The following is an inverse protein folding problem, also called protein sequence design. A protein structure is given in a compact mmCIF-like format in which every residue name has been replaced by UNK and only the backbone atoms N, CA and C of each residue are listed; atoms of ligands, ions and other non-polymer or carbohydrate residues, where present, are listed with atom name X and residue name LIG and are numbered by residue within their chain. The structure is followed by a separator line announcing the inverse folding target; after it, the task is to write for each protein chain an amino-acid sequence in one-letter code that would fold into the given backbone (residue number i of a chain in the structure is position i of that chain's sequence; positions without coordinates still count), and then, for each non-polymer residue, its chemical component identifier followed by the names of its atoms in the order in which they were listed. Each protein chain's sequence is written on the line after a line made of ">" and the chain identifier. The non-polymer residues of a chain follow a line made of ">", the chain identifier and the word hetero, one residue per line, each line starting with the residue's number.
data_IF_749895485456
#
_entry.id   IF_749895485456
#
_cell.length_a   1.000
_cell.length_b   1.000
_cell.length_c   1.000
_cell.angle_alpha   90.00
_cell.angle_beta   90.00
_cell.angle_gamma   90.00
#
_symmetry.space_group_name_H-M   'P 1'
#
loop_
_entity.id
_entity.type
_entity.pdbx_description
1 polymer ?
#
# COMPACT_ATOMS: atom_id res chain seq x y z
N UNK A 1 -12.97 -44.42 30.11
CA UNK A 1 -11.94 -43.69 30.96
C UNK A 1 -10.92 -44.77 30.43
N UNK A 2 -9.77 -43.85 29.94
CA UNK A 2 -8.71 -44.11 29.38
C UNK A 2 -7.98 -43.19 29.44
N UNK A 3 -6.79 -42.73 30.84
CA UNK A 3 -6.40 -42.10 31.26
C UNK A 3 -5.15 -41.80 29.91
N UNK A 4 -4.86 -40.55 29.49
CA UNK A 4 -3.65 -40.14 28.89
C UNK A 4 -2.70 -39.14 29.89
N UNK A 5 -1.89 -40.26 30.36
CA UNK A 5 -0.57 -39.14 31.26
C UNK A 5 0.29 -38.11 30.46
N UNK A 6 0.19 -37.35 30.81
CA UNK A 6 1.18 -36.44 30.26
C UNK A 6 2.62 -36.80 30.15
N UNK A 7 3.29 -36.75 29.12
CA UNK A 7 4.57 -37.15 29.26
C UNK A 7 5.43 -35.93 29.61
N UNK A 8 6.52 -36.13 30.34
CA UNK A 8 7.16 -34.75 31.56
C UNK A 8 8.16 -34.63 30.57
N UNK A 9 8.25 -34.53 29.38
CA UNK A 9 9.57 -34.39 28.83
C UNK A 9 9.28 -33.21 27.79
N UNK A 10 8.62 -32.46 27.81
CA UNK A 10 8.08 -30.73 27.24
C UNK A 10 8.74 -29.87 27.76
N UNK A 11 10.33 -29.94 27.15
CA UNK A 11 11.51 -29.03 27.39
C UNK A 11 10.43 -27.59 26.63
N UNK A 12 9.93 -26.64 27.71
CA UNK A 12 9.52 -25.62 26.72
C UNK A 12 9.94 -24.72 25.75
N UNK A 13 9.74 -25.53 24.62
CA UNK A 13 10.98 -24.44 23.20
C UNK A 13 9.39 -23.23 23.38
N UNK A 14 10.16 -22.43 23.08
CA UNK A 14 9.76 -20.98 22.90
C UNK A 14 9.42 -20.85 21.58
N UNK A 15 8.23 -21.45 20.82
CA UNK A 15 8.04 -21.05 19.43
C UNK A 15 8.00 -19.43 19.54
N UNK A 16 8.87 -18.69 18.93
CA UNK A 16 8.69 -17.42 18.55
C UNK A 16 7.69 -17.60 17.52
N UNK A 17 6.40 -16.34 17.31
CA UNK A 17 5.42 -16.25 15.65
C UNK A 17 6.53 -16.09 15.12
N UNK A 18 7.47 -16.42 14.30
CA UNK A 18 8.71 -16.17 13.54
C UNK A 18 7.68 -15.52 12.38
N UNK A 19 6.94 -14.76 12.26
CA UNK A 19 6.52 -14.10 10.79
C UNK A 19 7.68 -13.06 10.11
N UNK A 20 8.08 -13.99 9.80
CA UNK A 20 9.26 -13.62 8.53
C UNK A 20 8.55 -13.22 7.43
N UNK A 21 8.67 -11.61 6.68
CA UNK A 21 8.00 -11.41 5.76
C UNK A 21 8.83 -12.23 4.39
N UNK A 22 10.11 -12.69 4.78
CA UNK A 22 11.51 -13.49 4.01
C UNK A 22 10.72 -14.58 3.66
N UNK A 23 9.80 -15.67 3.82
CA UNK A 23 9.13 -16.28 3.59
C UNK A 23 7.90 -15.94 2.09
N UNK A 24 7.38 -14.48 1.78
CA UNK A 24 6.88 -14.37 0.91
C UNK A 24 7.84 -13.31 -0.20
N UNK A 25 8.98 -12.55 0.50
CA UNK A 25 9.75 -12.02 -0.61
C UNK A 25 10.74 -13.01 -1.34
N UNK A 26 11.45 -14.13 -0.44
CA UNK A 26 12.40 -15.55 -1.05
C UNK A 26 11.63 -16.62 -1.73
N UNK A 27 10.43 -16.70 -1.77
CA UNK A 27 9.49 -17.83 -2.64
C UNK A 27 9.53 -17.21 -4.37
N UNK A 28 10.21 -16.30 -4.40
CA UNK A 28 10.41 -15.61 -5.89
C UNK A 28 11.47 -15.98 -7.03
N UNK A 29 12.06 -16.82 -5.57
CA UNK A 29 13.51 -17.27 -6.02
C UNK A 29 13.89 -18.37 -5.71
N UNK A 30 13.93 -19.68 -6.40
CA UNK A 30 14.68 -20.71 -6.53
C UNK A 30 14.13 -22.05 -6.51
N UNK A 31 13.35 -22.49 -7.92
CA UNK A 31 13.44 -23.76 -8.39
C UNK A 31 14.58 -23.69 -9.43
N UNK A 32 15.76 -24.01 -9.20
CA UNK A 32 16.22 -24.05 -10.61
C UNK A 32 16.28 -25.51 -11.39
N UNK A 33 15.77 -25.77 -12.13
CA UNK A 33 15.92 -26.82 -12.94
C UNK A 33 17.26 -26.36 -14.20
N UNK A 34 18.30 -26.60 -14.56
CA UNK A 34 19.15 -26.27 -15.19
C UNK A 34 19.21 -25.97 -16.84
N UNK A 35 18.46 -24.74 -17.35
CA UNK A 35 18.02 -24.37 -18.94
C UNK A 35 17.14 -23.80 -18.66
N UNK A 36 17.77 -22.28 -19.17
CA UNK A 36 17.16 -21.22 -19.53
C UNK A 36 17.55 -19.55 -18.96
N UNK A 37 17.94 -18.93 -19.84
CA UNK A 37 18.88 -17.52 -19.32
C UNK A 37 17.65 -16.79 -19.32
N UNK A 38 18.20 -15.66 -18.48
CA UNK A 38 17.46 -14.48 -18.52
C UNK A 38 16.33 -14.28 -17.31
N UNK A 39 16.60 -13.43 -16.19
CA UNK A 39 15.65 -12.70 -15.44
C UNK A 39 16.06 -11.34 -15.65
N UNK A 40 14.90 -10.87 -16.12
CA UNK A 40 14.95 -9.48 -16.82
C UNK A 40 14.99 -8.33 -16.11
N UNK A 41 15.71 -7.31 -15.27
CA UNK A 41 15.21 -6.34 -15.07
C UNK A 41 14.37 -5.51 -15.93
N UNK A 42 13.09 -5.29 -14.89
CA UNK A 42 12.45 -4.21 -15.60
C UNK A 42 13.51 -2.87 -15.90
N UNK A 43 13.35 -2.80 -17.34
CA UNK A 43 14.06 -1.51 -18.12
C UNK A 43 12.99 -0.93 -18.24
N UNK A 44 12.88 0.89 -19.01
CA UNK A 44 11.67 1.60 -18.54
C UNK A 44 10.71 0.99 -19.91
N UNK A 45 9.24 1.07 -19.45
CA UNK A 45 8.49 -0.08 -20.34
C UNK A 45 8.64 1.10 -22.07
N UNK A 46 9.03 0.53 -22.99
CA UNK A 46 8.51 0.87 -24.21
C UNK A 46 7.05 0.92 -24.05
N UNK A 47 6.76 2.37 -24.57
CA UNK A 47 5.57 2.96 -24.79
C UNK A 47 4.70 1.81 -25.76
N UNK A 48 4.07 0.65 -24.56
CA UNK A 48 3.04 0.21 -25.53
C UNK A 48 1.82 1.00 -26.66
N UNK A 49 1.66 1.15 -27.48
CA UNK A 49 0.35 1.47 -28.66
C UNK A 49 -0.68 2.33 -27.59
N UNK A 50 -0.85 3.26 -27.29
CA UNK A 50 -2.02 3.89 -26.45
C UNK A 50 -2.58 3.18 -26.53
N UNK A 51 -3.44 2.05 -25.45
CA UNK A 51 -4.40 1.40 -25.89
C UNK A 51 -6.06 2.25 -25.02
N UNK A 52 -7.07 2.75 -26.04
CA UNK A 52 -7.64 3.37 -25.41
C UNK A 52 -8.53 2.43 -24.51
N UNK A 53 -9.47 3.02 -23.88
CA UNK A 53 -10.70 2.06 -22.99
C UNK A 53 -11.55 0.68 -24.37
N UNK A 54 -11.86 1.16 -25.23
CA UNK A 54 -12.31 0.41 -26.24
C UNK A 54 -11.65 -0.74 -26.51
N UNK A 55 -10.13 -0.47 -26.86
CA UNK A 55 -9.05 -1.18 -27.19
C UNK A 55 -9.06 -2.34 -26.31
N UNK A 56 -9.12 -2.48 -24.82
CA UNK A 56 -9.20 -3.46 -23.90
C UNK A 56 -9.71 -5.17 -24.18
N UNK A 57 -8.96 -5.92 -24.16
CA UNK A 57 -9.58 -7.27 -24.33
C UNK A 57 -9.83 -7.85 -23.23
N UNK A 58 -11.48 -7.36 -22.36
CA UNK A 58 -12.09 -7.42 -21.36
C UNK A 58 -11.79 -8.57 -20.89
N UNK A 59 -12.11 -9.61 -21.53
CA UNK A 59 -11.86 -11.23 -21.50
C UNK A 59 -10.35 -11.53 -20.77
N UNK A 60 -9.28 -11.16 -21.34
CA UNK A 60 -8.02 -11.35 -20.82
C UNK A 60 -7.40 -10.81 -19.49
N UNK A 61 -8.53 -9.55 -19.09
CA UNK A 61 -8.18 -8.73 -17.91
C UNK A 61 -9.30 -9.24 -16.81
N UNK A 62 -10.90 -9.43 -16.86
CA UNK A 62 -11.50 -9.60 -15.91
C UNK A 62 -12.02 -10.40 -15.40
N UNK A 63 -11.71 -11.62 -16.41
CA UNK A 63 -12.11 -13.00 -16.31
C UNK A 63 -10.74 -13.88 -16.35
N UNK A 64 -9.61 -13.45 -15.92
CA UNK A 64 -8.52 -14.28 -16.48
C UNK A 64 -7.51 -14.03 -14.54
N UNK A 65 -8.08 -15.00 -13.78
CA UNK A 65 -7.27 -15.64 -12.80
C UNK A 65 -6.38 -14.93 -12.39
N UNK A 66 -5.08 -15.33 -13.46
CA UNK A 66 -3.28 -15.27 -14.02
C UNK A 66 -2.87 -13.97 -14.05
N UNK A 67 -3.87 -12.81 -14.20
CA UNK A 67 -3.84 -11.68 -14.70
C UNK A 67 -4.27 -11.06 -13.69
N UNK A 68 -3.69 -11.01 -12.50
CA UNK A 68 -4.35 -9.73 -10.81
C UNK A 68 -3.89 -8.57 -11.36
N UNK A 69 -2.82 -8.03 -12.10
CA UNK A 69 -1.85 -6.39 -12.08
C UNK A 69 -1.33 -6.75 -13.52
N UNK A 70 -1.15 -5.19 -13.53
CA UNK A 70 -0.50 -4.95 -14.79
C UNK A 70 0.34 -3.88 -14.73
N UNK A 71 1.86 -3.43 -14.64
CA UNK A 71 2.24 -1.97 -14.28
C UNK A 71 2.71 -1.74 -13.14
N UNK A 72 2.11 -2.27 -12.05
CA UNK A 72 1.78 -2.06 -10.66
C UNK A 72 3.86 -2.05 -10.12
N UNK A 73 3.64 -1.15 -9.20
CA UNK A 73 5.13 -1.16 -8.40
C UNK A 73 4.63 -2.23 -7.35
N UNK A 74 5.53 -3.34 -7.19
CA UNK A 74 5.62 -4.31 -5.99
C UNK A 74 5.20 -4.03 -4.56
N UNK A 75 4.15 -4.38 -4.28
CA UNK A 75 3.91 -3.97 -2.64
C UNK A 75 5.16 -3.92 -1.76
N UNK A 76 4.83 -2.18 -1.08
CA UNK A 76 5.94 -2.07 0.02
C UNK A 76 5.01 -0.99 0.97
N UNK A 77 5.85 -0.74 2.50
CA UNK A 77 5.52 0.08 2.89
C UNK A 77 5.11 1.38 2.27
N UNK A 78 4.07 2.89 2.75
CA UNK A 78 4.45 3.60 2.20
C UNK A 78 5.11 4.63 2.22
N UNK A 79 5.79 5.56 1.12
CA UNK A 79 7.47 5.83 1.24
C UNK A 79 7.35 7.27 0.97
N UNK A 80 6.03 8.24 1.02
CA UNK A 80 6.31 9.19 1.03
C UNK A 80 6.82 9.93 1.50
N UNK A 81 7.73 11.06 0.78
CA UNK A 81 9.33 11.56 1.40
C UNK A 81 9.00 12.52 1.77
N UNK A 82 9.97 12.94 3.07
CA UNK A 82 9.97 14.53 3.54
C UNK A 82 11.63 14.74 2.78
N UNK A 83 11.63 16.28 3.14
CA UNK A 83 13.03 17.04 2.97
C UNK A 83 14.37 16.72 4.08
N UNK A 84 13.62 16.11 5.19
CA UNK A 84 14.26 15.82 5.96
C UNK A 84 13.42 15.66 7.33
N UNK A 85 14.39 14.41 7.78
CA UNK A 85 13.77 13.68 9.30
C UNK A 85 13.21 14.88 10.75
N UNK A 86 13.72 15.56 10.62
CA UNK A 86 13.11 17.01 10.99
C UNK A 86 11.70 17.81 10.73
N UNK A 87 11.61 17.70 9.26
CA UNK A 87 10.15 18.05 8.62
C UNK A 87 9.57 16.90 9.06
N UNK A 88 9.74 15.87 8.83
CA UNK A 88 8.83 14.05 9.06
C UNK A 88 8.37 14.54 10.52
N UNK A 89 9.27 14.54 11.47
CA UNK A 89 9.14 14.91 12.87
C UNK A 89 8.26 16.16 13.49
N UNK A 90 8.27 17.10 12.73
CA UNK A 90 7.60 18.03 12.54
C UNK A 90 5.97 18.05 12.72
N UNK A 91 5.67 17.35 11.58
CA UNK A 91 4.45 16.86 11.14
C UNK A 91 3.85 15.68 11.81
N UNK A 92 4.42 14.63 12.70
CA UNK A 92 4.63 14.02 13.09
C UNK A 92 3.93 14.37 14.52
N UNK A 93 2.63 14.47 14.50
CA UNK A 93 1.92 15.08 15.84
C UNK A 93 0.41 13.58 16.37
N UNK A 94 -0.04 13.82 17.71
CA UNK A 94 -0.76 13.11 17.95
C UNK A 94 -2.13 13.39 17.10
N UNK A 95 -3.03 12.33 17.17
CA UNK A 95 -3.74 12.30 16.32
C UNK A 95 -4.21 12.91 14.91
N UNK A 96 -3.33 12.84 13.96
CA UNK A 96 -2.67 12.69 12.86
C UNK A 96 -3.04 11.26 11.96
N UNK A 97 -3.65 11.21 10.68
CA UNK A 97 -3.24 10.33 10.47
C UNK A 97 -2.14 10.17 9.35
N UNK A 98 -1.94 9.23 8.71
CA UNK A 98 -0.96 9.39 7.60
C UNK A 98 -1.10 10.00 6.56
N UNK A 99 -2.38 10.20 5.74
CA UNK A 99 -2.52 11.10 4.54
C UNK A 99 -2.71 12.63 5.20
N UNK A 100 -2.96 12.86 6.51
CA UNK A 100 -3.14 14.19 7.28
C UNK A 100 -1.26 14.54 7.15
N UNK A 101 -0.54 13.59 7.16
CA UNK A 101 0.82 13.68 7.42
C UNK A 101 1.45 14.01 5.95
N UNK A 102 1.31 13.10 5.41
CA UNK A 102 2.29 13.10 4.57
C UNK A 102 1.44 14.66 3.09
N UNK A 103 -0.02 15.11 3.47
CA UNK A 103 -0.29 15.97 2.99
C UNK A 103 0.61 17.81 3.16
N UNK A 104 1.78 17.15 4.46
CA UNK A 104 2.55 18.29 4.52
C UNK A 104 4.23 18.16 4.02
N UNK A 105 3.64 17.17 3.18
CA UNK A 105 5.44 16.94 2.61
C UNK A 105 5.45 17.66 0.79
N UNK A 106 5.89 18.39 0.71
CA UNK A 106 6.25 18.69 -0.79
C UNK A 106 6.25 17.91 -1.57
N UNK A 107 6.65 16.49 -1.23
CA UNK A 107 6.06 15.33 -2.73
C UNK A 107 5.24 14.65 -2.16
N UNK A 108 4.10 15.28 -2.39
CA UNK A 108 2.85 14.58 -1.68
C UNK A 108 1.78 15.29 -2.33
N UNK A 109 0.56 15.09 -3.28
CA UNK A 109 -0.62 15.75 -3.26
C UNK A 109 -1.55 14.84 -3.22
N UNK A 110 -3.01 15.08 -2.97
CA UNK A 110 -4.25 14.60 -2.84
C UNK A 110 -4.76 14.55 -4.15
N UNK A 111 -5.19 13.43 -4.45
CA UNK A 111 -6.40 13.44 -6.07
C UNK A 111 -7.51 12.95 -5.59
N UNK A 112 -8.07 13.61 -4.24
CA UNK A 112 -9.13 12.97 -3.34
C UNK A 112 -10.21 14.58 -4.24
N UNK A 113 -11.39 14.21 -3.77
CA UNK A 113 -12.16 15.49 -4.39
C UNK A 113 -13.35 15.17 -5.69
N UNK A 114 -13.95 16.18 -6.10
CA UNK A 114 -14.79 16.03 -6.93
C UNK A 114 -14.20 15.45 -8.40
N UNK A 115 -14.59 14.74 -8.78
CA UNK A 115 -14.08 13.52 -10.15
C UNK A 115 -15.34 13.96 -11.47
N UNK A 116 -15.17 13.91 -12.92
CA UNK A 116 -16.50 13.77 -13.51
C UNK A 116 -16.75 12.05 -13.46
N UNK A 117 -17.71 11.80 -13.28
CA UNK A 117 -18.17 10.48 -13.53
C UNK A 117 -19.59 10.52 -14.33
N UNK A 118 -19.08 9.20 -15.33
CA UNK A 118 -20.06 8.67 -16.05
C UNK A 118 -20.23 6.98 -15.41
N UNK A 119 -21.87 6.59 -15.64
CA UNK A 119 -22.38 5.24 -15.37
C UNK A 119 -22.25 4.72 -16.42
N UNK A 120 -22.36 3.41 -16.82
CA UNK A 120 -22.84 2.70 -17.64
C UNK A 120 -23.28 1.00 -16.87
N UNK A 121 -24.59 0.76 -17.19
CA UNK A 121 -24.78 -0.77 -17.31
C UNK A 121 -24.14 -1.77 -17.23
N UNK A 122 -22.86 -1.79 -18.35
CA UNK A 122 -22.57 -2.80 -18.88
C UNK A 122 -21.05 -2.19 -19.53
N UNK A 123 -20.10 -2.83 -19.83
CA UNK A 123 -19.01 -2.33 -20.61
C UNK A 123 -18.91 -1.91 -21.53
N UNK A 124 -20.07 -2.71 -22.42
CA UNK A 124 -20.42 -2.43 -24.06
C UNK A 124 -21.18 -0.45 -24.21
N UNK A 125 -21.54 -0.18 -23.01
CA UNK A 125 -21.94 1.07 -23.06
C UNK A 125 -21.29 2.11 -22.18
N UNK A 126 -20.08 1.70 -21.56
CA UNK A 126 -18.77 2.45 -21.17
C UNK A 126 -18.10 3.42 -22.19
N UNK A 127 -17.76 4.93 -22.13
CA UNK A 127 -16.89 5.59 -23.11
C UNK A 127 -15.81 4.36 -23.52
N UNK A 128 -15.95 4.48 -24.90
CA UNK A 128 -14.13 3.98 -25.51
C UNK A 128 -13.22 4.63 -25.36
N UNK A 129 -13.44 6.40 -25.31
CA UNK A 129 -12.17 6.85 -25.13
C UNK A 129 -12.48 8.09 -24.66
N UNK A 130 -11.20 8.22 -23.84
CA UNK A 130 -11.19 9.46 -22.74
C UNK A 130 -11.71 10.91 -23.12
N UNK A 131 -11.18 11.62 -24.19
CA UNK A 131 -10.84 12.43 -24.72
C UNK A 131 -12.17 13.60 -24.49
N UNK A 132 -13.02 13.24 -24.44
CA UNK A 132 -14.35 13.93 -23.73
C UNK A 132 -15.11 13.65 -23.21
N UNK A 133 -15.01 14.67 -21.83
CA UNK A 133 -15.84 14.57 -20.62
C UNK A 133 -17.07 15.64 -21.39
N UNK A 134 -18.32 14.89 -21.88
CA UNK A 134 -19.62 15.49 -21.86
C UNK A 134 -20.43 15.87 -21.32
N UNK A 135 -21.80 15.55 -21.20
CA UNK A 135 -22.48 16.19 -20.08
C UNK A 135 -22.27 14.80 -18.74
N UNK A 136 -21.26 14.25 -18.41
CA UNK A 136 -20.80 13.44 -17.37
C UNK A 136 -21.76 14.27 -16.00
N UNK A 137 -21.67 13.32 -15.24
CA UNK A 137 -22.17 13.65 -13.65
C UNK A 137 -20.77 14.39 -12.93
N UNK A 138 -21.47 14.34 -11.71
CA UNK A 138 -19.98 14.92 -10.60
C UNK A 138 -20.13 13.58 -9.35
N UNK A 139 -19.05 13.60 -8.98
CA UNK A 139 -18.80 12.42 -8.01
C UNK A 139 -17.99 12.69 -7.06
N UNK A 140 -17.57 12.92 -5.33
CA UNK A 140 -16.48 13.04 -4.63
C UNK A 140 -16.22 11.92 -4.58
N UNK A 141 -14.18 11.54 -5.01
CA UNK A 141 -13.71 10.37 -4.67
C UNK A 141 -12.87 10.99 -3.28
N UNK A 142 -13.10 10.08 -2.57
CA UNK A 142 -13.29 8.52 -2.34
C UNK A 142 -14.77 8.27 -2.27
N UNK A 143 -15.63 7.60 -2.78
CA UNK A 143 -17.02 7.39 -2.81
C UNK A 143 -17.50 5.74 -3.50
N UNK A 144 -18.03 5.11 -2.89
CA UNK A 144 -18.76 4.17 -3.29
C UNK A 144 -20.18 4.60 -4.06
N UNK A 145 -19.67 4.30 -5.54
CA UNK A 145 -20.88 5.10 -6.45
C UNK A 145 -22.62 4.97 -6.13
N UNK A 146 -22.87 3.63 -5.24
CA UNK A 146 -24.19 3.48 -4.82
C UNK A 146 -23.98 4.28 -3.85
N UNK A 147 -23.57 4.57 -3.24
CA UNK A 147 -23.90 6.37 -1.92
C UNK A 147 -23.93 7.38 -2.49
N UNK A 148 -23.99 7.87 -3.84
CA UNK A 148 -23.93 8.70 -4.95
C UNK A 148 -25.16 8.22 -5.98
N UNK A 149 -25.90 7.37 -6.04
CA UNK A 149 -27.23 6.85 -6.32
C UNK A 149 -26.98 6.43 -7.49
N UNK A 150 -25.75 6.08 -7.64
CA UNK A 150 -25.59 5.32 -8.82
C UNK A 150 -25.87 3.70 -8.83
N UNK A 151 -26.19 3.04 -10.21
CA UNK A 151 -26.74 1.26 -9.90
C UNK A 151 -27.75 0.69 -8.45
N UNK A 152 -27.27 -0.16 -7.77
CA UNK A 152 -27.73 -0.31 -6.75
C UNK A 152 -26.76 -1.08 -5.69
N UNK A 153 -27.25 -1.08 -4.21
CA UNK A 153 -26.58 -1.65 -2.93
C UNK A 153 -27.12 -2.82 -2.80
N UNK A 154 -26.06 -4.06 -3.51
CA UNK A 154 -26.78 -5.23 -2.55
C UNK A 154 -25.88 -5.93 -1.62
N UNK A 155 -26.92 -6.47 -0.40
CA UNK A 155 -26.26 -7.37 0.75
C UNK A 155 -26.66 -8.67 0.13
N UNK A 156 -25.50 -9.51 0.25
CA UNK A 156 -25.63 -11.01 0.50
C UNK A 156 -24.87 -11.20 1.71
N UNK A 157 -25.01 -12.93 1.83
CA UNK A 157 -24.22 -13.27 2.89
C UNK A 157 -23.59 -14.04 2.41
N UNK A 158 -23.87 -15.69 1.89
CA UNK A 158 -23.17 -16.44 1.54
C UNK A 158 -23.47 -16.58 0.14
N UNK A 159 -24.61 -16.02 -0.60
CA UNK A 159 -24.53 -16.17 -1.94
C UNK A 159 -24.03 -14.84 -2.76
N UNK A 160 -23.15 -15.75 -3.68
CA UNK A 160 -22.47 -14.24 -4.33
C UNK A 160 -23.74 -13.29 -5.27
N UNK A 161 -23.32 -12.13 -5.72
CA UNK A 161 -24.30 -10.84 -6.13
C UNK A 161 -23.96 -11.54 -7.53
N UNK A 162 -23.17 -12.09 -8.26
CA UNK A 162 -22.93 -11.86 -9.76
C UNK A 162 -23.89 -13.39 -9.89
N UNK A 163 -24.23 -13.12 -11.48
CA UNK A 163 -25.16 -14.47 -11.42
C UNK A 163 -24.88 -15.08 -13.50
N UNK A 164 -24.77 -16.68 -13.52
CA UNK A 164 -24.68 -17.72 -12.92
C UNK A 164 -23.43 -17.66 -12.52
N UNK A 165 -23.03 -18.73 -11.42
CA UNK A 165 -21.94 -18.91 -10.67
C UNK A 165 -21.07 -19.58 -12.09
N UNK A 166 -19.68 -19.22 -12.86
CA UNK A 166 -19.21 -19.71 -13.80
C UNK A 166 -17.76 -19.26 -14.01
N UNK A 167 -17.25 -18.97 -12.69
CA UNK A 167 -15.71 -18.87 -12.73
C UNK A 167 -14.95 -19.22 -14.16
N UNK A 168 -13.77 -18.36 -14.69
CA UNK A 168 -13.74 -17.60 -14.07
C UNK A 168 -14.89 -15.89 -14.55
N UNK A 169 -15.36 -16.64 -15.61
CA UNK A 169 -16.50 -15.40 -16.18
C UNK A 169 -17.01 -14.50 -15.50
N UNK A 170 -17.28 -13.42 -15.76
CA UNK A 170 -18.53 -12.61 -15.26
C UNK A 170 -19.71 -12.29 -16.09
N UNK A 171 -20.76 -11.44 -15.71
CA UNK A 171 -22.49 -11.49 -16.74
C UNK A 171 -21.73 -9.96 -17.43
N UNK A 172 -21.61 -10.55 -18.60
CA UNK A 172 -21.80 -9.48 -20.12
C UNK A 172 -22.86 -8.69 -20.25
N UNK A 173 -23.94 -9.13 -19.93
CA UNK A 173 -24.94 -7.91 -20.04
C UNK A 173 -25.31 -7.23 -19.29
N UNK A 174 -24.97 -6.99 -17.93
CA UNK A 174 -24.74 -6.32 -16.26
C UNK A 174 -23.76 -6.70 -15.78
N UNK A 175 -22.76 -5.87 -16.06
CA UNK A 175 -21.32 -5.39 -14.97
C UNK A 175 -21.30 -3.74 -15.00
N UNK A 176 -21.82 -3.18 -14.35
CA UNK A 176 -21.52 -1.25 -14.31
C UNK A 176 -19.92 -1.52 -14.13
N UNK A 177 -19.85 -0.54 -15.05
CA UNK A 177 -19.09 0.30 -14.79
C UNK A 177 -18.72 2.16 -14.62
N UNK A 178 -18.14 2.35 -13.30
CA UNK A 178 -17.98 3.56 -13.51
C UNK A 178 -16.68 4.25 -13.99
N UNK A 179 -17.05 5.30 -15.31
CA UNK A 179 -15.63 5.61 -15.49
C UNK A 179 -15.65 7.30 -14.93
N UNK A 180 -13.98 7.45 -14.28
CA UNK A 180 -13.95 8.74 -13.12
C UNK A 180 -12.84 9.61 -14.49
N UNK A 181 -13.09 10.53 -14.42
CA UNK A 181 -12.03 11.85 -14.67
C UNK A 181 -11.80 13.03 -13.87
N UNK A 182 -10.33 13.47 -13.63
CA UNK A 182 -10.39 14.56 -13.40
C UNK A 182 -9.09 14.94 -13.80
N UNK A 183 -8.98 16.49 -13.94
CA UNK A 183 -7.86 17.19 -14.45
C UNK A 183 -6.65 17.42 -13.20
N UNK A 184 -5.44 17.43 -12.82
CA UNK A 184 -4.55 17.91 -11.97
C UNK A 184 -3.37 18.49 -12.46
N UNK A 185 -2.37 19.21 -11.37
CA UNK A 185 -1.22 20.16 -11.57
C UNK A 185 -0.22 19.18 -11.04
N UNK A 186 1.31 18.75 -11.44
CA UNK A 186 2.40 18.51 -11.09
C UNK A 186 2.87 19.32 -10.32
N UNK A 187 3.77 19.72 -9.25
CA UNK A 187 4.70 20.83 -8.79
C UNK A 187 5.84 20.39 -9.74
N UNK A 188 6.58 21.63 -10.73
CA UNK A 188 7.29 21.79 -11.45
C UNK A 188 8.42 20.99 -10.81
N UNK A 189 8.77 20.87 -9.61
CA UNK A 189 10.13 20.69 -8.67
C UNK A 189 9.65 19.00 -9.52
N UNK A 190 9.02 18.33 -8.89
CA UNK A 190 8.29 16.74 -9.95
C UNK A 190 8.95 16.56 -11.19
N UNK A 191 9.04 17.43 -12.04
CA UNK A 191 9.59 17.18 -13.03
C UNK A 191 10.66 16.62 -13.61
N UNK A 192 11.84 17.34 -12.98
CA UNK A 192 13.10 17.10 -12.83
C UNK A 192 13.63 16.09 -11.62
N UNK A 193 14.30 14.77 -12.29
CA UNK A 193 15.60 14.45 -11.71
C UNK A 193 14.66 13.67 -10.56
N UNK A 194 13.74 13.48 -10.86
CA UNK A 194 12.32 12.36 -9.98
C UNK A 194 11.69 11.33 -10.54
N UNK A 195 10.99 10.60 -9.96
CA UNK A 195 9.81 9.72 -10.00
C UNK A 195 8.73 9.97 -9.38
N UNK A 196 7.84 9.94 -10.12
CA UNK A 196 6.35 10.01 -9.37
C UNK A 196 5.15 9.06 -9.29
N UNK A 197 4.93 8.11 -8.63
CA UNK A 197 3.69 7.86 -8.48
C UNK A 197 2.29 7.92 -7.79
N UNK A 198 1.50 7.42 -8.48
CA UNK A 198 0.00 7.50 -8.37
C UNK A 198 -0.40 6.35 -7.64
N UNK A 199 -0.75 6.41 -6.17
CA UNK A 199 -1.50 5.27 -5.57
C UNK A 199 -3.17 6.00 -5.69
N UNK A 200 -3.42 3.91 -5.67
CA UNK A 200 -4.88 4.17 -5.19
C UNK A 200 -4.84 3.34 -4.01
N UNK A 201 -5.26 3.89 -3.01
CA UNK A 201 -5.89 3.10 -1.88
C UNK A 201 -6.26 1.76 -1.81
N UNK A 202 -7.53 1.89 -2.52
CA UNK A 202 -8.55 0.79 -2.85
C UNK A 202 -9.97 1.31 -3.70
N UNK A 203 -9.90 0.70 -4.74
CA UNK A 203 -10.54 0.52 -5.88
C UNK A 203 -11.66 -1.02 -5.50
N UNK A 204 -12.56 -1.00 -6.54
CA UNK A 204 -13.44 -2.25 -6.38
C UNK A 204 -14.62 -1.96 -7.03
N UNK A 205 -13.99 -3.12 -7.92
CA UNK A 205 -13.70 -4.74 -8.15
C UNK A 205 -12.60 -4.91 -8.56
N UNK A 206 -12.57 -4.19 -10.14
CA UNK A 206 -10.90 -4.31 -10.93
C UNK A 206 -10.83 -3.25 -11.90
N UNK A 207 -9.70 -2.39 -12.31
CA UNK A 207 -10.03 -1.04 -12.81
C UNK A 207 -8.46 -1.26 -13.57
N UNK A 208 -9.16 0.08 -14.91
CA UNK A 208 -7.81 0.56 -15.74
C UNK A 208 -7.94 1.96 -15.20
N UNK A 209 -6.44 1.98 -15.81
CA UNK A 209 -6.23 3.67 -15.08
C UNK A 209 -5.37 4.41 -16.63
N UNK A 210 -5.36 5.39 -16.97
CA UNK A 210 -4.73 6.17 -18.20
C UNK A 210 -4.15 7.58 -17.35
N UNK A 211 -3.73 8.44 -17.80
CA UNK A 211 -2.66 9.26 -17.81
C UNK A 211 -2.35 10.32 -19.35
N UNK A 212 -3.40 11.37 -19.08
CA UNK A 212 -3.17 12.36 -20.57
C UNK A 212 -3.41 11.51 -21.61
N UNK A 213 -4.15 10.32 -21.64
CA UNK A 213 -4.26 9.05 -22.81
C UNK A 213 -3.85 8.21 -23.00
N UNK A 214 -2.49 8.06 -21.92
CA UNK A 214 -1.65 6.70 -22.15
C UNK A 214 -2.26 6.11 -21.00
N UNK A 215 -2.44 4.99 -21.42
CA UNK A 215 -2.18 3.19 -20.25
C UNK A 215 -1.63 2.96 -19.71
N UNK A 216 -1.47 3.13 -18.22
CA UNK A 216 -0.62 2.88 -17.33
C UNK A 216 -1.04 1.95 -16.80
N UNK A 217 -2.23 1.46 -16.48
CA UNK A 217 -1.79 0.00 -15.85
C UNK A 217 -3.21 -0.44 -15.49
N UNK A 218 -3.57 -1.69 -15.01
CA UNK A 218 -4.43 -2.36 -14.02
C UNK A 218 -4.50 -3.32 -12.88
N UNK A 219 -5.81 -3.46 -11.85
CA UNK A 219 -5.60 -3.93 -10.55
C UNK A 219 -6.92 -4.71 -10.58
N UNK A 220 -7.19 -5.66 -10.02
CA UNK A 220 -8.22 -6.93 -9.22
C UNK A 220 -8.15 -6.26 -7.43
N UNK A 221 -7.09 -5.93 -6.75
CA UNK A 221 -6.92 -6.21 -5.75
C UNK A 221 -7.83 -5.12 -4.69
N UNK A 222 -9.28 -4.94 -4.51
CA UNK A 222 -10.28 -4.25 -3.68
C UNK A 222 -9.40 -3.28 -2.65
N UNK A 223 -8.73 -4.32 -1.49
CA UNK A 223 -8.44 -4.05 -0.50
C UNK A 223 -6.97 -3.45 0.35
N UNK A 224 -6.35 -3.77 -0.78
CA UNK A 224 -4.64 -3.30 -0.94
C UNK A 224 -4.36 -2.07 -1.88
N UNK A 225 -3.42 -1.35 -1.32
CA UNK A 225 -3.13 0.02 -2.30
C UNK A 225 -2.19 -1.03 -4.04
N UNK A 226 -2.98 -0.30 -4.70
CA UNK A 226 -1.90 -0.16 -6.15
C UNK A 226 -1.23 0.78 -6.40
N UNK A 227 0.18 0.87 -6.80
CA UNK A 227 0.53 1.85 -7.12
C UNK A 227 1.57 2.12 -8.40
N UNK A 228 1.64 2.94 -9.55
CA UNK A 228 2.04 2.79 -10.42
C UNK A 228 2.91 4.07 -10.72
N UNK A 229 4.16 3.90 -11.88
CA UNK A 229 4.88 4.55 -11.91
C UNK A 229 4.34 5.39 -13.11
N UNK A 230 4.22 6.82 -12.42
CA UNK A 230 3.34 7.76 -14.15
C UNK A 230 4.72 8.81 -14.60
N UNK A 231 5.35 8.58 -14.29
CA UNK A 231 6.67 9.48 -14.32
C UNK A 231 6.58 9.73 -16.11
N UNK A 232 6.53 8.82 -16.56
CA UNK A 232 7.10 8.60 -18.40
C UNK A 232 5.67 9.68 -18.83
N UNK A 233 4.38 9.68 -17.86
CA UNK A 233 3.07 9.89 -18.88
C UNK A 233 2.31 11.17 -18.68
N UNK A 234 3.46 11.84 -17.80
CA UNK A 234 3.00 13.40 -16.90
C UNK A 234 3.90 14.25 -17.86
N UNK A 235 2.96 15.34 -17.93
CA UNK A 235 3.29 16.76 -18.88
C UNK A 235 3.32 18.26 -18.12
N UNK A 236 3.94 18.52 -18.61
CA UNK A 236 4.07 20.12 -17.44
C UNK A 236 2.88 20.78 -17.27
N UNK A 237 2.09 21.55 -16.09
CA UNK A 237 0.99 21.70 -15.95
C UNK A 237 0.03 20.94 -16.04
N UNK A 238 -1.46 21.16 -16.71
CA UNK A 238 -2.42 20.39 -16.19
C UNK A 238 -1.98 19.18 -16.88
N UNK A 239 -2.17 18.10 -16.34
CA UNK A 239 -2.54 16.88 -16.65
C UNK A 239 -3.50 16.46 -16.78
N UNK A 240 -4.42 15.00 -16.85
CA UNK A 240 -5.83 14.57 -16.79
C UNK A 240 -5.40 12.75 -16.68
N UNK A 241 -6.07 12.29 -15.84
CA UNK A 241 -6.25 11.17 -14.84
C UNK A 241 -7.80 10.82 -15.65
N UNK A 242 -8.00 9.00 -16.09
CA UNK A 242 -9.03 8.50 -16.42
C UNK A 242 -8.91 7.23 -15.67
N UNK A 243 -9.89 6.96 -15.25
CA UNK A 243 -10.23 5.60 -14.62
C UNK A 243 -11.67 4.79 -14.64
N UNK A 244 -11.50 3.12 -15.26
CA UNK A 244 -12.59 2.74 -15.47
C UNK A 244 -12.64 1.56 -14.61
N UNK A 245 -13.59 1.53 -14.12
CA UNK A 245 -13.81 0.87 -12.75
C UNK A 245 -14.74 -0.28 -13.04
N UNK A 246 -14.74 -1.35 -12.84
CA UNK A 246 -15.76 -2.78 -13.14
C UNK A 246 -16.35 -3.03 -11.49
N UNK A 247 -17.50 -3.17 -11.69
CA UNK A 247 -18.25 -4.19 -10.49
C UNK A 247 -17.88 -5.26 -9.96
N UNK A 248 -17.94 -6.14 -11.38
CA UNK A 248 -17.47 -7.69 -10.75
C UNK A 248 -16.30 -7.88 -12.21
N UNK A 249 -15.33 -8.28 -11.70
CA UNK A 249 -14.04 -9.36 -12.38
C UNK A 249 -14.34 -10.59 -11.73
N UNK A 250 -13.51 -11.57 -12.19
CA UNK A 250 -12.91 -13.07 -11.86
C UNK A 250 -12.60 -12.56 -9.82
N UNK A 251 -11.84 -11.56 -9.67
CA UNK A 251 -11.78 -10.98 -8.45
C UNK A 251 -12.69 -11.41 -7.32
N UNK A 252 -14.06 -10.31 -7.93
CA UNK A 252 -15.17 -10.98 -6.92
C UNK A 252 -15.74 -12.16 -6.78
N UNK A 253 -14.87 -13.33 -7.24
CA UNK A 253 -15.19 -14.65 -6.61
C UNK A 253 -14.43 -14.95 -5.32
N UNK A 254 -13.62 -13.73 -4.71
CA UNK A 254 -12.31 -14.15 -4.21
C UNK A 254 -13.22 -13.34 -3.03
N UNK A 255 -14.04 -11.84 -3.46
CA UNK A 255 -14.50 -11.19 -2.21
C UNK A 255 -16.54 -11.26 -1.67
N UNK A 256 -16.43 -12.39 -1.49
CA UNK A 256 -18.05 -12.86 -0.73
C UNK A 256 -17.67 -12.99 0.28
N UNK A 257 -17.55 -11.48 1.50
CA UNK A 257 -17.47 -11.18 2.77
C UNK A 257 -19.31 -10.61 3.21
N UNK A 258 -19.54 -11.35 3.96
CA UNK A 258 -21.08 -10.89 4.40
C UNK A 258 -20.97 -9.83 4.77
N UNK A 259 -21.32 -8.32 3.71
CA UNK A 259 -21.30 -7.34 3.96
C UNK A 259 -22.29 -6.69 2.45
N UNK A 260 -22.72 -5.26 2.44
CA UNK A 260 -22.57 -5.02 1.13
C UNK A 260 -21.73 -4.91 0.34
N UNK A 261 -21.96 -5.58 -0.60
CA UNK A 261 -21.48 -5.15 -2.05
C UNK A 261 -21.64 -3.66 -2.80
N UNK A 262 -20.31 -3.24 -2.96
CA UNK A 262 -20.07 -2.03 -3.12
C UNK A 262 -19.22 -2.08 -4.19
N UNK A 263 -19.19 -0.62 -4.90
CA UNK A 263 -18.57 -0.41 -6.49
C UNK A 263 -17.52 0.99 -6.85
N UNK A 264 -16.54 0.80 -7.34
CA UNK A 264 -15.79 2.44 -7.28
C UNK A 264 -14.39 2.53 -6.45
N UNK A 265 -14.24 3.86 -6.29
CA UNK A 265 -13.02 4.29 -5.65
C UNK A 265 -13.29 4.58 -4.68
N UNK A 266 -13.26 3.83 -3.40
CA UNK A 266 -14.10 4.21 -2.03
C UNK A 266 -12.79 4.43 -0.99
N UNK A 267 -11.29 4.24 -1.44
CA UNK A 267 -10.03 4.87 -0.43
C UNK A 267 -9.21 6.03 -1.44
N UNK A 268 -8.49 6.75 -0.64
CA UNK A 268 -8.07 7.72 -1.08
C UNK A 268 -6.94 7.57 -2.42
N UNK A 269 -7.06 8.55 -3.24
CA UNK A 269 -6.20 8.28 -4.27
C UNK A 269 -5.47 9.65 -4.11
N UNK A 270 -4.28 9.38 -4.45
CA UNK A 270 -3.12 10.65 -4.35
C UNK A 270 -1.77 10.56 -5.04
N UNK A 271 -1.18 11.27 -5.82
CA UNK A 271 0.42 11.55 -5.97
C UNK A 271 1.22 11.73 -5.08
N UNK A 272 2.95 10.84 -5.38
CA UNK A 272 3.65 11.45 -4.46
C UNK A 272 4.97 11.00 -5.24
N UNK A 273 6.31 11.65 -4.85
CA UNK A 273 7.06 12.04 -5.76
C UNK A 273 8.78 11.33 -4.91
N UNK A 274 9.38 10.73 -5.86
CA UNK A 274 10.83 9.95 -4.91
C UNK A 274 11.88 10.62 -5.85
N UNK A 275 12.92 10.78 -5.67
CA UNK A 275 13.95 10.83 -6.09
C UNK A 275 14.32 9.54 -6.91
N UNK A 276 15.41 9.78 -7.20
CA UNK A 276 15.63 8.12 -8.81
C UNK A 276 15.97 7.51 -7.54
N UNK A 277 16.77 7.58 -6.65
CA UNK A 277 17.36 6.72 -5.33
C UNK A 277 16.49 7.50 -4.17
N UNK A 278 15.64 6.55 -4.04
CA UNK A 278 15.52 6.29 -2.73
C UNK A 278 15.27 5.04 -1.26
N UNK A 279 14.76 5.08 -0.46
CA UNK A 279 14.01 4.09 0.57
C UNK A 279 13.21 3.51 -0.17
N UNK A 280 12.85 2.35 -0.83
CA UNK A 280 12.18 1.78 -1.12
C UNK A 280 11.12 0.90 -0.49
N UNK A 281 11.52 0.14 0.67
CA UNK A 281 10.70 -0.61 1.40
C UNK A 281 11.66 -0.83 2.56
N UNK A 282 10.96 -1.67 3.82
CA UNK A 282 12.01 -1.42 5.24
C UNK A 282 10.74 -2.55 6.19
N UNK A 283 11.31 -3.17 6.99
CA UNK A 283 10.53 -3.74 8.07
C UNK A 283 11.32 -3.93 9.06
N UNK A 284 10.45 -2.83 9.84
CA UNK A 284 11.01 -2.93 11.40
C UNK A 284 10.60 -4.22 12.05
N UNK A 285 11.73 -4.90 12.83
CA UNK A 285 11.07 -6.16 13.86
C UNK A 285 11.85 -5.55 15.09
N UNK A 286 10.87 -4.89 16.22
CA UNK A 286 11.43 -4.52 17.23
C UNK A 286 11.00 -6.07 17.94
N UNK A 287 12.22 -6.38 19.39
CA UNK A 287 12.23 -7.76 19.83
C UNK A 287 12.61 -7.07 21.23
N UNK A 288 12.38 -8.28 22.15
CA UNK A 288 12.86 -8.14 23.65
C UNK A 288 13.64 -9.19 23.81
N UNK A 289 14.71 -8.97 24.70
CA UNK A 289 15.50 -10.11 25.28
C UNK A 289 14.93 -11.30 26.26
N UNK A 290 15.22 -12.41 26.27
CA UNK A 290 14.27 -13.30 27.21
C UNK A 290 13.36 -13.00 28.75
N UNK A 291 14.44 -12.03 29.05
CA UNK A 291 14.02 -11.42 29.95
C UNK A 291 13.11 -10.01 30.09
N UNK A 292 12.78 -9.54 28.90
CA UNK A 292 12.16 -8.92 28.70
C UNK A 292 12.51 -7.34 28.70
N UNK A 293 14.00 -7.52 29.46
CA UNK A 293 14.20 -6.33 29.79
C UNK A 293 15.23 -4.94 29.02
N UNK A 294 15.86 -5.74 27.66
CA UNK A 294 16.22 -5.21 27.06
C UNK A 294 15.61 -5.17 25.48
N UNK A 295 15.65 -4.36 24.69
CA UNK A 295 15.48 -4.71 23.29
C UNK A 295 16.37 -4.29 22.04
N UNK A 296 15.53 -4.81 20.85
CA UNK A 296 16.90 -4.95 19.66
C UNK A 296 15.86 -4.52 18.54
N UNK A 297 16.06 -3.14 17.97
CA UNK A 297 15.70 -3.01 16.72
C UNK A 297 16.32 -3.71 15.67
N UNK A 298 15.48 -5.16 15.21
CA UNK A 298 16.04 -4.85 13.72
C UNK A 298 15.39 -4.46 12.54
N UNK A 299 16.65 -3.79 11.49
CA UNK A 299 15.83 -3.23 10.47
C UNK A 299 16.68 -3.63 9.31
N UNK A 300 15.32 -4.31 8.36
CA UNK A 300 15.85 -4.75 7.18
C UNK A 300 15.05 -3.54 6.36
N UNK A 301 15.72 -3.24 4.98
CA UNK A 301 15.36 -1.89 4.16
C UNK A 301 15.99 -1.96 2.70
N UNK A 302 15.45 -1.44 1.89
CA UNK A 302 15.54 -1.58 0.65
C UNK A 302 15.50 -0.52 -0.15
N UNK A 303 16.91 -0.19 -0.15
CA UNK A 303 16.92 1.20 -1.79
C UNK A 303 17.25 0.90 -2.80
N UNK A 304 16.10 1.61 -3.56
CA UNK A 304 16.45 1.30 -5.00
C UNK A 304 16.69 2.19 -5.90
N UNK A 305 17.33 2.39 -7.12
CA UNK A 305 18.01 3.57 -7.93
C UNK A 305 17.31 3.10 -9.21
N UNK A 306 16.24 3.91 -9.46
CA UNK A 306 15.62 4.51 -11.18
C UNK A 306 16.65 5.24 -12.21
N UNK A 307 17.69 5.80 -11.87
CA UNK A 307 18.60 6.22 -12.51
C UNK A 307 19.33 5.13 -13.51
N UNK A 308 19.97 5.61 -14.45
CA UNK A 308 20.98 4.81 -15.66
C UNK A 308 22.52 5.24 -14.64
N UNK A 309 22.73 5.33 -13.77
CA UNK A 309 23.80 5.53 -13.43
C UNK A 309 23.48 5.05 -11.89
N UNK A 310 24.68 4.30 -11.68
CA UNK A 310 24.86 3.82 -10.38
C UNK A 310 25.50 4.81 -9.31
N UNK A 311 25.07 4.30 -8.01
CA UNK A 311 25.57 5.34 -7.23
C UNK A 311 25.66 4.81 -5.36
N UNK A 312 26.38 5.58 -5.03
CA UNK A 312 26.93 4.99 -3.42
C UNK A 312 26.51 6.16 -2.30
N UNK A 313 25.40 5.62 -1.71
CA UNK A 313 24.46 6.33 -0.70
C UNK A 313 24.76 6.21 0.49
N UNK A 314 25.00 6.65 1.60
CA UNK A 314 24.70 6.90 2.91
C UNK A 314 23.24 6.68 3.75
N UNK A 315 22.41 5.69 4.42
CA UNK A 315 21.64 5.74 4.84
C UNK A 315 21.52 5.70 6.14
N UNK A 316 21.44 7.46 6.85
CA UNK A 316 21.37 7.43 8.00
C UNK A 316 19.95 7.12 8.91
N UNK A 317 20.23 6.48 10.31
CA UNK A 317 19.17 5.70 10.96
C UNK A 317 18.97 6.81 11.79
N UNK A 318 17.72 6.66 12.30
CA UNK A 318 17.32 8.13 13.47
C UNK A 318 16.61 7.45 14.59
N UNK A 319 16.90 6.95 15.79
CA UNK A 319 16.12 6.19 16.57
C UNK A 319 15.43 7.28 17.75
N UNK A 320 14.56 7.52 17.84
CA UNK A 320 13.56 8.39 18.66
C UNK A 320 12.79 7.78 19.89
N UNK A 321 12.50 8.48 20.91
CA UNK A 321 11.84 7.62 22.29
C UNK A 321 10.83 8.14 21.60
N UNK A 322 9.76 7.85 22.99
CA UNK A 322 8.39 8.04 23.02
C UNK A 322 8.08 9.55 23.02
N UNK A 323 9.50 10.40 23.43
CA UNK A 323 8.78 11.57 23.65
C UNK A 323 10.16 12.94 22.71
N UNK A 324 9.99 11.84 21.75
CA UNK A 324 10.50 12.31 20.64
C UNK A 324 12.21 13.04 21.12
N UNK A 325 12.74 12.44 21.87
CA UNK A 325 14.56 12.48 21.93
C UNK A 325 15.00 11.49 21.24
N UNK A 326 16.14 11.95 20.61
CA UNK A 326 17.00 11.03 19.86
C UNK A 326 18.16 9.96 20.67
N UNK A 327 17.71 8.71 20.56
CA UNK A 327 18.72 7.98 21.51
C UNK A 327 19.62 7.30 20.32
N UNK A 328 19.91 7.64 19.31
CA UNK A 328 20.91 6.47 18.46
C UNK A 328 20.54 6.76 17.14
N UNK A 329 21.87 7.19 16.79
CA UNK A 329 22.16 7.22 15.22
C UNK A 329 23.05 6.41 14.99
N UNK A 330 22.29 5.56 13.43
CA UNK A 330 23.88 4.66 13.16
C UNK A 330 23.25 5.45 11.24
N UNK A 331 24.88 4.76 10.68
CA UNK A 331 24.45 4.85 9.42
C UNK A 331 25.26 3.47 8.78
N UNK A 332 24.65 3.21 7.08
CA UNK A 332 25.61 2.29 6.50
C UNK A 332 25.81 2.96 5.41
N UNK A 333 26.50 2.56 4.52
CA UNK A 333 26.95 3.09 3.14
C UNK A 333 26.45 1.76 2.22
N UNK A 334 26.14 2.26 1.06
CA UNK A 334 25.38 1.22 -0.08
C UNK A 334 25.73 1.92 -1.53
N UNK A 335 26.57 1.23 -2.04
CA UNK A 335 26.50 1.00 -3.66
C UNK A 335 24.99 0.30 -4.34
N UNK A 336 24.53 0.97 -4.98
CA UNK A 336 23.32 0.67 -5.76
C UNK A 336 23.34 0.65 -7.13
N UNK A 337 22.86 -0.44 -7.59
CA UNK A 337 23.34 -0.61 -9.12
C UNK A 337 23.10 0.92 -10.12
N UNK A 338 22.83 1.23 -11.42
CA UNK A 338 21.79 1.68 -12.02
C UNK A 338 20.46 0.42 -12.71
N UNK A 339 19.22 1.34 -12.33
CA UNK A 339 17.98 0.25 -12.73
C UNK A 339 18.06 -0.68 -11.19
N UNK A 340 18.53 -0.59 -9.95
CA UNK A 340 18.19 -2.05 -9.97
C UNK A 340 17.85 -1.31 -7.92
N UNK A 341 17.83 -2.23 -7.24
CA UNK A 341 18.07 -2.37 -5.78
C UNK A 341 18.51 -3.07 -5.05
N UNK A 342 19.15 -2.80 -3.33
CA UNK A 342 19.58 -3.33 -2.42
C UNK A 342 19.47 -3.17 -1.12
N UNK A 343 18.93 -4.52 -1.04
CA UNK A 343 18.68 -4.79 0.41
C UNK A 343 19.88 -4.49 1.89
N UNK A 344 19.71 -3.74 2.81
CA UNK A 344 20.77 -3.56 3.81
C UNK A 344 19.69 -4.01 5.09
N UNK A 345 20.66 -4.79 5.93
CA UNK A 345 20.19 -4.96 7.45
C UNK A 345 20.70 -4.90 8.39
N UNK A 346 20.28 -4.05 9.59
CA UNK A 346 21.47 -3.72 10.74
C UNK A 346 20.48 -3.91 12.23
N UNK A 347 20.92 -3.45 13.10
CA UNK A 347 19.97 -3.80 14.52
C UNK A 347 20.62 -3.00 15.32
N UNK A 348 19.84 -2.33 16.12
CA UNK A 348 20.03 -0.90 17.26
C UNK A 348 19.41 -1.21 18.35
N UNK A 349 20.52 -1.89 19.64
CA UNK A 349 20.06 -1.91 20.87
C UNK A 349 19.79 -1.12 21.75
N UNK A 350 18.56 -1.27 22.62
CA UNK A 350 18.15 -0.14 23.47
C UNK A 350 17.92 -0.65 24.97
N UNK A 351 18.94 -0.17 25.72
CA UNK A 351 18.58 -0.77 27.18
C UNK A 351 16.93 -0.15 27.58
N UNK A 352 16.28 -1.07 28.33
CA UNK A 352 15.27 -0.77 29.36
C UNK A 352 14.45 0.17 28.12
N UNK A 353 13.86 -0.09 27.33
CA UNK A 353 13.02 0.68 26.16
C UNK A 353 11.13 0.72 27.06
N UNK A 354 10.44 1.53 26.81
CA UNK A 354 9.83 1.97 26.84
C UNK A 354 8.54 0.82 26.18
N UNK A 355 8.00 -0.42 26.67
CA UNK A 355 7.54 -1.07 25.91
C UNK A 355 5.95 -1.41 25.64
N UNK A 356 5.37 -1.77 24.44
CA UNK A 356 4.44 -1.54 23.69
C UNK A 356 3.65 -2.38 24.14
N UNK A 357 2.29 -2.13 24.50
CA UNK A 357 0.77 -2.89 25.19
C UNK A 357 -0.36 -2.02 25.02
N UNK A 358 -1.83 -2.52 24.34
CA UNK A 358 -2.57 -1.99 24.16
C UNK A 358 -3.01 -0.97 25.76
N UNK A 359 -2.37 -1.30 26.86
CA UNK A 359 -2.56 -0.42 27.80
C UNK A 359 -1.45 0.90 28.02
N UNK A 360 -0.55 0.37 27.50
CA UNK A 360 0.40 1.10 27.58
C UNK A 360 1.08 1.77 26.06
N UNK A 361 0.95 2.56 25.02
CA UNK A 361 1.18 2.20 23.55
C UNK A 361 2.10 3.68 23.35
N UNK A 362 3.20 2.83 24.15
CA UNK A 362 4.49 3.84 23.86
C UNK A 362 5.44 3.88 22.32
N UNK A 363 5.03 4.44 22.13
CA UNK A 363 5.45 4.27 20.22
C UNK A 363 7.26 5.05 20.17
N UNK A 364 8.08 4.38 19.56
CA UNK A 364 9.50 5.16 19.12
C UNK A 364 8.70 5.68 17.88
N UNK A 365 10.05 6.14 17.39
CA UNK A 365 10.03 6.70 16.19
C UNK A 365 11.36 6.72 15.46
N UNK A 366 11.42 5.96 13.73
CA UNK A 366 13.16 5.32 12.80
C UNK A 366 12.24 6.44 12.18
N UNK A 367 13.45 7.58 11.94
CA UNK A 367 13.60 8.23 10.99
C UNK A 367 14.81 8.07 9.90
N UNK A 368 14.93 7.73 9.00
CA UNK A 368 15.98 7.44 7.87
C UNK A 368 16.04 9.04 6.65
N UNK A 369 17.48 8.89 6.54
CA UNK A 369 17.96 9.92 5.77
C UNK A 369 18.96 9.12 4.62
N UNK A 370 18.31 8.92 3.19
CA UNK A 370 18.93 9.06 2.26
C UNK A 370 19.97 9.74 1.41
N UNK A 371 21.19 9.91 1.38
CA UNK A 371 22.14 10.93 1.11
C UNK A 371 23.52 10.10 0.03
N UNK A 372 22.75 10.54 -1.04
CA UNK A 372 24.07 10.22 -2.24
C UNK A 372 25.56 10.81 -1.82
N UNK A 373 26.55 9.93 -1.56
CA UNK A 373 27.87 10.42 -1.51
C UNK A 373 28.35 11.33 -2.61
N UNK A 374 29.50 12.30 -2.01
CA UNK A 374 30.09 13.16 -3.36
C UNK A 374 29.32 14.09 -4.42
N UNK A 375 27.52 14.06 -3.97
CA UNK A 375 26.54 15.04 -4.43
C UNK A 375 26.11 16.12 -3.67
N UNK A 376 25.86 17.17 -4.01
CA UNK A 376 24.76 18.16 -3.13
C UNK A 376 23.09 18.13 -3.86
N UNK A 377 22.93 16.64 -4.03
CA UNK A 377 21.86 16.39 -4.27
C UNK A 377 20.87 16.09 -2.90
N UNK A 378 19.89 16.41 -3.30
CA UNK A 378 18.79 16.48 -1.64
C UNK A 378 18.43 15.45 -1.13
N UNK A 379 18.81 15.06 0.18
CA UNK A 379 18.47 14.44 1.11
C UNK A 379 16.93 13.89 1.20
N UNK A 380 16.32 12.97 0.86
CA UNK A 380 15.13 12.85 1.32
C UNK A 380 15.13 11.60 2.64
N UNK A 381 13.98 11.74 3.22
CA UNK A 381 13.92 11.30 4.43
C UNK A 381 12.14 10.67 4.50
N UNK A 382 12.70 9.76 5.42
CA UNK A 382 10.78 8.98 5.74
C UNK A 382 11.17 8.60 7.60
N UNK A 383 9.91 8.53 7.77
CA UNK A 383 8.93 8.78 9.14
C UNK A 383 8.59 7.41 9.61
N UNK A 384 8.97 6.37 10.47
CA UNK A 384 7.87 5.10 10.61
C UNK A 384 7.80 5.19 12.28
N UNK A 385 7.07 4.28 13.00
CA UNK A 385 6.46 4.05 14.23
C UNK A 385 6.85 3.28 14.45
N UNK A 386 7.16 2.64 15.97
CA UNK A 386 6.99 1.19 16.18
C UNK A 386 7.25 0.97 17.64
N UNK A 387 6.54 0.16 18.28
CA UNK A 387 6.61 -0.21 19.71
C UNK A 387 7.50 -1.37 19.49
N UNK A 388 8.38 -1.15 20.85
CA UNK A 388 9.19 -2.37 21.28
C UNK A 388 7.64 -3.44 22.32
N UNK A 389 8.23 -4.93 21.52
CA UNK A 389 6.66 -5.70 22.34
C UNK A 389 7.40 -7.02 21.74
N UNK A 390 7.00 -7.84 22.04
CA UNK A 390 7.12 -9.51 22.31
C UNK A 390 5.86 -10.24 22.12
N UNK A 391 5.43 -10.89 21.35
CA UNK A 391 4.11 -11.81 21.34
C UNK A 391 4.60 -13.22 21.31
N UNK A 392 4.25 -14.60 22.45
CA UNK A 392 4.28 -15.44 22.45
C UNK A 392 3.66 -16.68 22.76
N UNK A 393 4.06 -17.94 22.42
CA UNK A 393 2.42 -19.08 23.08
C UNK A 393 3.37 -19.20 24.04
N UNK A 394 2.92 -19.73 25.54
CA UNK A 394 3.48 -20.15 26.63
C UNK A 394 2.46 -20.53 27.07
N UNK A 395 2.78 -22.12 27.55
CA UNK A 395 1.61 -23.13 27.75
C UNK A 395 0.41 -22.81 27.87
N UNK A 396 0.21 -22.61 26.18
CA UNK A 396 -1.08 -22.72 25.47
C UNK A 396 -1.97 -21.62 25.86
N UNK A 397 -1.19 -20.46 26.22
CA UNK A 397 -1.38 -19.15 26.15
C UNK A 397 -0.69 -17.61 25.22
N UNK A 398 -1.98 -16.94 25.09
CA UNK A 398 -0.59 -16.19 24.40
C UNK A 398 -0.34 -14.95 25.20
N UNK A 399 0.78 -15.00 25.14
CA UNK A 399 1.71 -13.86 25.85
C UNK A 399 1.93 -12.62 24.86
N UNK A 400 1.72 -11.11 25.93
CA UNK A 400 2.60 -10.04 25.56
C UNK A 400 3.56 -9.86 26.57
N UNK A 401 4.70 -9.83 26.35
CA UNK A 401 6.01 -9.01 27.13
C UNK A 401 5.96 -9.93 28.39
N UNK A 402 5.83 -11.28 28.24
CA UNK A 402 5.76 -12.00 29.01
C UNK A 402 4.24 -12.39 30.19
N UNK A 403 3.74 -11.68 30.02
CA UNK A 403 2.34 -11.18 30.42
C UNK A 403 1.37 -11.99 29.89
N UNK A 404 0.58 -13.04 30.02
CA UNK A 404 -0.66 -13.59 29.73
C UNK A 404 -2.37 -12.43 29.69
N UNK A 405 -2.75 -12.50 28.28
CA UNK A 405 -3.60 -11.72 27.66
C UNK A 405 -4.69 -11.99 27.48
N UNK A 406 -6.00 -11.31 27.94
CA UNK A 406 -7.46 -11.45 27.79
C UNK A 406 -7.98 -10.98 26.51
N UNK A 407 -8.45 -11.44 25.34
CA UNK A 407 -8.93 -10.66 24.60
C UNK A 407 -9.98 -10.01 24.51
N UNK A 408 -9.97 -9.20 24.77
CA UNK A 408 -11.80 -8.49 24.60
C UNK A 408 -11.98 -7.80 23.29
N UNK A 409 -11.88 -8.35 22.47
CA UNK A 409 -11.49 -8.05 21.09
C UNK A 409 -13.47 -8.10 20.11
N UNK A 410 -13.36 -7.93 19.11
CA UNK A 410 -14.98 -6.99 17.97
C UNK A 410 -14.05 -7.43 16.74
N UNK A 411 -14.90 -7.85 16.32
CA UNK A 411 -15.03 -7.56 14.59
C UNK A 411 -15.44 -6.26 14.10
N UNK A 412 -14.72 -5.78 13.23
CA UNK A 412 -14.88 -4.29 12.88
C UNK A 412 -14.99 -4.03 11.24
N UNK A 413 -15.94 -4.00 10.45
CA UNK A 413 -16.26 -4.05 9.29
C UNK A 413 -15.94 -2.69 8.93
N UNK A 414 -15.14 -1.65 7.84
CA UNK A 414 -15.21 -0.60 7.31
C UNK A 414 -16.99 -0.07 7.08
N UNK A 415 -17.96 0.43 7.38
CA UNK A 415 -18.91 0.98 7.26
C UNK A 415 -19.37 2.14 7.65
N UNK A 416 -20.50 2.97 6.12
CA UNK A 416 -20.75 4.05 7.35
C UNK A 416 -22.63 4.05 7.21
N UNK A 417 -23.64 4.73 7.34
CA UNK A 417 -25.00 4.05 7.38
C UNK A 417 -24.81 5.30 5.89
N UNK A 418 -24.28 6.22 5.47
CA UNK A 418 -24.48 7.20 4.85
C UNK A 418 -23.16 6.98 3.64
N UNK A 419 -22.07 6.47 3.30
CA UNK A 419 -21.38 6.92 2.56
C UNK A 419 -21.00 5.10 2.79
N UNK A 420 -21.62 4.26 2.72
CA UNK A 420 -21.57 2.89 2.39
C UNK A 420 -20.30 1.95 2.66
N UNK A 421 -19.13 2.16 2.15
CA UNK A 421 -17.79 1.77 2.72
C UNK A 421 -16.42 2.50 3.13
N UNK A 422 -16.66 3.70 2.57
CA UNK A 422 -16.04 5.01 2.45
C UNK A 422 -15.86 5.66 4.25
N UNK A 423 -14.86 5.10 4.44
CA UNK A 423 -14.74 5.84 6.25
C UNK A 423 -13.08 7.08 6.09
N UNK A 424 -14.11 8.26 6.43
CA UNK A 424 -13.01 9.63 7.16
C UNK A 424 -12.38 8.48 8.47
N UNK A 425 -11.58 9.76 8.28
CA UNK A 425 -10.35 9.66 9.66
C UNK A 425 -11.28 9.67 10.84
N UNK A 426 -12.05 10.69 10.88
CA UNK A 426 -12.80 11.09 12.23
C UNK A 426 -13.70 10.08 12.35
N UNK A 427 -14.51 9.41 11.28
CA UNK A 427 -15.59 8.56 11.47
C UNK A 427 -14.82 6.73 12.39
N UNK A 428 -13.25 6.57 11.62
CA UNK A 428 -12.37 6.20 12.41
C UNK A 428 -11.67 6.11 13.85
N UNK A 429 -12.05 7.55 13.97
CA UNK A 429 -11.44 7.72 15.68
C UNK A 429 -12.61 7.55 16.70
N UNK A 430 -13.84 7.84 16.34
CA UNK A 430 -15.13 8.06 16.98
C UNK A 430 -15.53 6.29 17.28
N UNK A 431 -15.29 5.60 16.34
CA UNK A 431 -14.97 3.80 16.63
C UNK A 431 -14.68 3.61 17.71
N UNK A 432 -12.93 4.13 17.78
CA UNK A 432 -11.74 3.79 18.54
C UNK A 432 -11.95 4.22 19.78
N UNK A 433 -12.88 5.08 20.20
CA UNK A 433 -13.19 6.17 21.31
C UNK A 433 -14.04 5.52 22.11
N UNK A 434 -14.62 5.08 21.67
CA UNK A 434 -16.25 4.50 22.55
C UNK A 434 -16.18 3.55 24.08
#
# INVERSE_FOLDING_TARGET
>A
MSDITPNPDDSTERSTLDMTRRTFLATSSIALLPGLSECGSAAPTSVTPSMSPGDIPLEEYIENPELIEENQESGHVPTVPYPSVRSALAHDRANKSPLQRWQQSPYFESLNGNWNFHWALNPANAPSELDTVGSWDTTTVPSVWQADGFGHSMYRNITLDLSPYDPPSVPSDINPVGTYQRTFTVPDRWMDDRRTFLRFDGVKSAYFVWINGDYVGFDKGSMTAAEFDVTAALQSGENEIGVQVFRWSDGSYLENQDMWHFAGIFRDVSLYSTPNAHLRDYFLRPSLDDNYENGTLHVDAEVANYADSAGTYKLRTHLFDPNYRRVKTTSTTIDVPAGDSVGVSFSIDVASPSKWSAEHPNLYRVGFELRQLRSRSSTEAQLAKFGFREYEILDGQIHVNGEPVDFKGVNHHEHHPELGRTMTEEMRREELSG
#
